data_IF_904084880448
#
_entry.id   IF_904084880448
#
_cell.length_a   1.000
_cell.length_b   1.000
_cell.length_c   1.000
_cell.angle_alpha   90.00
_cell.angle_beta   90.00
_cell.angle_gamma   90.00
#
_symmetry.space_group_name_H-M   'P 1'
#
loop_
_entity.id
_entity.type
_entity.pdbx_description
1 polymer ?
#
# COMPACT_ATOMS: atom_id res chain seq x y z
N UNK A 1 -33.58 -9.52 40.30
CA UNK A 1 -32.13 -9.10 40.14
C UNK A 1 -31.92 -9.40 37.92
N UNK A 2 -31.70 -7.58 37.43
CA UNK A 2 -31.23 -7.58 36.16
C UNK A 2 -30.06 -7.52 36.24
N UNK A 3 -29.47 -9.12 35.35
CA UNK A 3 -28.41 -9.06 34.98
C UNK A 3 -27.97 -7.54 33.69
N UNK A 4 -26.92 -7.04 34.06
CA UNK A 4 -26.42 -6.13 33.42
C UNK A 4 -25.68 -6.90 32.11
N UNK A 5 -26.44 -6.04 30.90
CA UNK A 5 -25.68 -6.77 29.50
C UNK A 5 -24.36 -5.64 29.91
N UNK A 6 -23.05 -6.63 29.66
CA UNK A 6 -21.60 -6.22 29.19
C UNK A 6 -21.76 -4.70 27.94
N UNK A 7 -21.05 -3.38 28.40
CA UNK A 7 -21.32 -2.46 27.78
C UNK A 7 -20.53 -3.07 26.53
N UNK A 8 -20.98 -2.75 25.76
CA UNK A 8 -20.30 -3.29 23.99
C UNK A 8 -18.63 -3.20 24.20
N UNK A 9 -17.64 -4.01 24.37
CA UNK A 9 -16.13 -3.96 23.68
C UNK A 9 -15.97 -3.12 23.13
N UNK A 10 -15.21 -1.75 23.44
CA UNK A 10 -14.72 -0.88 22.47
C UNK A 10 -14.67 -0.98 20.92
N UNK A 11 -15.53 -1.14 20.38
CA UNK A 11 -15.25 -1.52 18.70
C UNK A 11 -13.74 -0.34 18.63
N UNK A 12 -13.14 -1.39 17.69
CA UNK A 12 -11.48 -0.98 17.07
C UNK A 12 -11.83 0.59 15.97
N UNK A 13 -10.94 1.49 16.42
CA UNK A 13 -11.66 2.31 15.62
C UNK A 13 -10.08 2.98 15.04
N UNK A 14 -10.25 3.49 13.70
CA UNK A 14 -9.13 3.85 12.81
C UNK A 14 -8.59 5.52 12.71
N UNK A 15 -7.67 5.53 12.33
CA UNK A 15 -7.18 6.49 11.32
C UNK A 15 -6.76 6.40 10.39
N UNK A 16 -7.65 7.40 8.97
CA UNK A 16 -7.25 7.05 7.79
C UNK A 16 -6.09 8.34 7.72
N UNK A 17 -5.17 7.69 6.54
CA UNK A 17 -3.84 8.62 6.33
C UNK A 17 -4.07 8.68 4.55
N UNK A 18 -3.80 10.38 3.88
CA UNK A 18 -3.91 10.32 2.77
C UNK A 18 -2.88 11.11 2.31
N UNK A 19 -1.59 11.10 1.91
CA UNK A 19 -0.32 11.96 1.22
C UNK A 19 -0.70 12.37 -0.09
N UNK A 20 -0.13 13.55 -0.14
CA UNK A 20 -0.88 14.12 -1.50
C UNK A 20 0.67 15.36 -1.16
N UNK A 21 1.47 15.14 -2.66
CA UNK A 21 2.36 16.22 -2.73
C UNK A 21 2.01 17.22 -4.07
N UNK A 22 0.82 17.74 -5.23
CA UNK A 22 0.36 17.70 -5.96
C UNK A 22 -0.64 18.67 -6.54
N UNK A 23 -1.02 19.67 -6.82
CA UNK A 23 -2.25 19.96 -7.47
C UNK A 23 -2.72 19.63 -8.79
N UNK A 24 -1.74 19.02 -9.41
CA UNK A 24 -1.73 17.91 -10.75
C UNK A 24 -2.91 17.11 -10.94
N UNK A 25 -2.84 16.56 -9.58
CA UNK A 25 -4.11 15.42 -9.35
C UNK A 25 -5.24 15.87 -7.86
N UNK A 26 -5.23 17.62 -8.38
CA UNK A 26 -6.57 17.42 -7.18
C UNK A 26 -7.95 16.77 -7.22
N UNK A 27 -8.22 17.11 -8.23
CA UNK A 27 -9.75 16.01 -8.39
C UNK A 27 -9.81 14.40 -8.07
N UNK A 28 -8.46 13.68 -8.14
CA UNK A 28 -8.81 12.60 -7.82
C UNK A 28 -8.17 12.76 -6.27
N UNK A 29 -7.48 13.78 -5.81
CA UNK A 29 -6.92 13.22 -4.35
C UNK A 29 -8.56 13.98 -3.38
N UNK A 30 -9.34 14.69 -4.03
CA UNK A 30 -10.81 15.41 -3.46
C UNK A 30 -11.79 13.79 -3.97
N UNK A 31 -11.77 13.75 -4.70
CA UNK A 31 -12.68 11.66 -4.57
C UNK A 31 -11.85 11.06 -3.40
N UNK A 32 -10.19 10.87 -3.42
CA UNK A 32 -10.30 10.11 -2.47
C UNK A 32 -10.39 10.90 -1.07
N UNK A 33 -10.40 11.51 -0.72
CA UNK A 33 -10.85 12.42 0.53
C UNK A 33 -12.54 12.56 0.85
N UNK A 34 -13.39 12.31 -0.27
CA UNK A 34 -14.64 12.29 -0.21
C UNK A 34 -15.25 10.34 0.26
N UNK A 35 -14.25 9.97 -0.50
CA UNK A 35 -14.37 8.33 -0.56
C UNK A 35 -14.60 8.22 1.33
N UNK A 36 -13.40 8.49 2.01
CA UNK A 36 -13.02 8.15 3.11
C UNK A 36 -14.17 9.05 4.25
N UNK A 37 -14.90 10.66 3.47
CA UNK A 37 -15.62 10.66 4.68
C UNK A 37 -16.84 10.34 4.62
N UNK A 38 -17.46 9.63 3.36
CA UNK A 38 -18.50 9.00 3.09
C UNK A 38 -18.39 7.28 3.50
N UNK A 39 -17.16 6.65 4.31
CA UNK A 39 -17.55 5.42 4.60
C UNK A 39 -18.24 4.88 5.42
N UNK A 40 -18.66 4.17 5.71
CA UNK A 40 -19.81 3.38 6.56
C UNK A 40 -19.83 3.44 7.97
N UNK A 41 -18.34 2.92 7.72
CA UNK A 41 -17.91 3.26 9.55
C UNK A 41 -16.83 4.44 9.51
N UNK A 42 -16.77 5.06 9.99
CA UNK A 42 -16.17 6.69 9.90
C UNK A 42 -14.99 6.50 10.20
N UNK A 43 -14.14 6.79 9.88
CA UNK A 43 -12.71 6.89 10.75
C UNK A 43 -12.59 7.97 11.90
N UNK A 44 -11.54 7.64 12.91
CA UNK A 44 -11.48 8.50 14.18
C UNK A 44 -11.35 9.61 13.47
N UNK A 45 -10.21 10.03 12.87
CA UNK A 45 -9.60 10.99 11.85
C UNK A 45 -9.20 10.87 10.52
N UNK A 46 -9.22 11.81 9.66
CA UNK A 46 -8.64 11.36 8.83
C UNK A 46 -7.14 12.48 8.93
N UNK A 47 -6.03 12.28 8.46
CA UNK A 47 -4.86 12.69 8.24
C UNK A 47 -4.47 13.14 7.13
N UNK A 48 -4.23 14.22 6.41
CA UNK A 48 -3.49 14.53 5.42
C UNK A 48 -2.49 14.67 5.44
N UNK A 49 -1.42 14.52 4.80
CA UNK A 49 -0.02 15.27 5.02
C UNK A 49 0.34 15.15 3.90
N UNK A 50 1.19 16.77 3.54
CA UNK A 50 1.08 17.31 2.11
C UNK A 50 2.56 17.18 2.20
N UNK A 51 3.21 16.53 1.30
CA UNK A 51 4.80 16.25 0.69
C UNK A 51 5.82 17.70 -0.06
N UNK A 52 5.98 19.02 1.31
CA UNK A 52 7.22 19.92 0.98
C UNK A 52 6.09 20.76 -0.49
N UNK A 53 4.72 20.73 -0.12
CA UNK A 53 4.52 21.77 -1.14
C UNK A 53 3.16 22.59 -0.59
N UNK A 54 3.77 24.24 -0.24
CA UNK A 54 3.25 25.04 0.46
C UNK A 54 0.97 25.36 0.35
N UNK A 55 1.27 25.51 -1.22
CA UNK A 55 0.11 25.52 -2.44
C UNK A 55 -0.68 24.56 -1.78
N UNK A 56 -0.50 23.42 -1.80
CA UNK A 56 -1.32 22.10 -2.21
C UNK A 56 -1.49 21.96 -0.10
N UNK A 57 -0.71 22.60 0.72
CA UNK A 57 -1.25 22.39 2.09
C UNK A 57 -2.09 23.66 2.09
N UNK A 58 -2.06 24.64 1.86
CA UNK A 58 -2.48 25.87 1.70
C UNK A 58 -4.10 25.55 1.63
N UNK A 59 -4.26 25.04 0.22
CA UNK A 59 -5.59 24.59 -0.42
C UNK A 59 -6.16 23.72 0.46
N UNK A 60 -5.83 22.69 0.55
CA UNK A 60 -5.54 21.28 2.01
C UNK A 60 -6.82 21.92 3.05
N UNK A 61 -5.69 22.89 3.82
CA UNK A 61 -6.49 23.91 4.75
C UNK A 61 -7.72 24.69 4.66
N UNK A 62 -7.75 25.54 3.54
CA UNK A 62 -8.76 26.36 3.02
C UNK A 62 -10.36 24.99 2.82
N UNK A 63 -10.27 23.77 2.18
CA UNK A 63 -10.82 22.97 1.64
C UNK A 63 -11.82 21.87 2.43
N UNK A 64 -10.68 21.64 3.56
CA UNK A 64 -11.22 20.27 4.46
C UNK A 64 -10.82 20.90 5.81
N UNK A 65 -10.06 21.83 6.68
CA UNK A 65 -9.93 22.10 7.96
C UNK A 65 -11.16 23.43 8.30
N UNK A 66 -10.96 24.52 7.58
CA UNK A 66 -11.53 25.83 7.61
C UNK A 66 -13.31 25.57 7.56
N UNK A 67 -13.60 24.81 6.78
CA UNK A 67 -14.88 24.15 6.04
C UNK A 67 -16.17 23.48 6.41
N UNK A 68 -15.95 22.82 7.59
CA UNK A 68 -16.66 21.34 7.68
C UNK A 68 -16.63 21.12 9.19
N UNK A 69 -16.96 22.30 10.35
CA UNK A 69 -17.15 22.17 11.46
C UNK A 69 -18.26 20.95 11.92
N UNK A 70 -18.92 20.77 11.24
CA UNK A 70 -20.00 19.80 11.59
C UNK A 70 -19.96 18.34 10.65
N UNK A 71 -18.68 18.07 10.43
CA UNK A 71 -18.24 16.80 10.03
C UNK A 71 -17.75 15.98 11.32
N UNK A 72 -18.28 14.68 11.68
CA UNK A 72 -18.26 13.59 12.34
C UNK A 72 -17.01 13.11 12.74
N UNK A 73 -15.67 13.38 11.56
CA UNK A 73 -14.72 13.27 11.13
C UNK A 73 -13.55 14.35 11.50
N UNK A 74 -12.44 14.48 12.31
CA UNK A 74 -11.77 15.64 12.62
C UNK A 74 -10.78 15.31 11.39
N UNK A 75 -10.92 16.40 10.66
CA UNK A 75 -9.46 16.38 9.56
C UNK A 75 -8.66 16.82 10.13
N UNK A 76 -7.25 16.61 9.79
CA UNK A 76 -5.96 17.14 10.44
C UNK A 76 -4.72 17.31 9.25
N UNK A 77 -4.53 18.47 8.89
CA UNK A 77 -3.74 18.71 7.42
C UNK A 77 -2.43 19.26 7.78
N UNK A 78 -1.90 18.87 7.78
CA UNK A 78 -0.07 19.16 8.14
C UNK A 78 1.09 19.14 6.66
N UNK A 79 2.39 19.71 6.97
CA UNK A 79 3.16 19.38 6.08
C UNK A 79 3.87 18.03 6.47
N UNK A 80 4.42 17.41 5.97
CA UNK A 80 5.77 16.30 5.90
C UNK A 80 6.58 16.39 6.91
N UNK A 81 7.37 15.77 8.27
CA UNK A 81 7.95 16.47 8.80
C UNK A 81 9.17 15.50 8.18
N UNK A 82 9.65 14.81 7.62
CA UNK A 82 10.96 13.97 7.08
C UNK A 82 10.87 14.86 5.79
N UNK A 83 12.32 14.56 5.22
CA UNK A 83 12.59 14.85 4.02
C UNK A 83 12.16 14.09 2.79
N UNK A 84 11.37 14.33 1.92
CA UNK A 84 10.66 14.14 0.68
C UNK A 84 10.17 12.54 0.94
N UNK A 85 9.14 12.51 -0.27
CA UNK A 85 8.78 11.32 -0.61
C UNK A 85 7.51 10.37 0.24
N UNK A 86 6.77 9.63 -0.14
CA UNK A 86 5.64 9.04 0.45
C UNK A 86 6.46 8.48 1.96
N UNK A 87 6.91 7.44 1.78
CA UNK A 87 6.89 6.48 3.05
C UNK A 87 7.86 7.49 4.14
N UNK A 88 7.70 9.02 3.86
CA UNK A 88 8.11 9.63 4.88
C UNK A 88 6.90 10.78 5.66
N UNK A 89 6.09 10.82 4.35
CA UNK A 89 5.06 11.42 4.61
C UNK A 89 4.39 10.60 5.59
N UNK A 90 3.88 9.22 5.02
CA UNK A 90 3.00 8.17 5.87
C UNK A 90 3.84 8.00 7.43
N UNK A 91 5.03 8.02 7.36
CA UNK A 91 5.58 8.08 8.78
C UNK A 91 4.86 9.50 9.38
N UNK A 92 5.44 10.78 9.11
CA UNK A 92 4.45 11.81 9.63
C UNK A 92 3.45 11.46 10.07
N UNK A 93 2.40 10.99 9.45
CA UNK A 93 1.15 11.12 9.67
C UNK A 93 1.00 9.24 10.67
N UNK A 94 1.85 8.63 11.03
CA UNK A 94 2.09 7.67 11.45
C UNK A 94 2.01 7.96 13.42
N UNK A 95 3.23 9.37 13.09
CA UNK A 95 3.61 9.94 14.76
C UNK A 95 2.07 10.50 15.22
N UNK A 96 1.46 10.85 14.11
CA UNK A 96 0.45 11.99 14.42
C UNK A 96 -1.12 11.20 14.76
N UNK A 97 -1.01 10.09 14.17
CA UNK A 97 -2.14 8.96 14.67
C UNK A 97 -2.27 8.51 15.90
N UNK A 98 -3.73 8.27 16.33
CA UNK A 98 -3.89 8.05 17.69
C UNK A 98 -4.78 6.80 18.02
N UNK A 99 -5.34 6.43 17.16
CA UNK A 99 -6.31 5.51 16.73
C UNK A 99 -5.50 4.02 16.97
N UNK A 100 -5.91 2.73 17.52
CA UNK A 100 -5.29 1.63 17.27
C UNK A 100 -5.08 0.96 15.92
N UNK A 101 -5.74 1.21 14.72
CA UNK A 101 -5.53 0.55 13.38
C UNK A 101 -5.10 2.32 13.23
N UNK A 102 -4.18 2.52 11.60
CA UNK A 102 -4.23 3.50 10.86
C UNK A 102 -3.90 2.46 9.64
N UNK A 103 -4.87 3.49 9.01
CA UNK A 103 -5.23 2.86 7.39
C UNK A 103 -4.72 3.90 6.65
N UNK A 104 -3.96 2.96 5.04
CA UNK A 104 -3.46 4.42 4.35
C UNK A 104 -4.17 4.05 3.07
N UNK A 105 -4.85 5.41 2.65
CA UNK A 105 -4.43 5.47 1.19
C UNK A 105 -4.42 6.17 0.33
N UNK A 106 -3.88 6.02 -0.78
CA UNK A 106 -3.50 6.86 -1.92
C UNK A 106 -3.96 8.23 -2.52
N UNK A 107 -3.77 8.87 -2.91
CA UNK A 107 -4.18 10.34 -3.68
C UNK A 107 -4.87 10.28 -4.92
N UNK A 108 -4.59 8.99 -5.70
CA UNK A 108 -5.47 8.78 -6.43
C UNK A 108 -6.56 7.46 -6.41
N UNK A 109 -7.05 7.14 -5.17
CA UNK A 109 -7.63 5.85 -4.81
C UNK A 109 -8.75 6.66 -4.23
N UNK A 110 -9.60 5.80 -4.95
CA UNK A 110 -11.24 5.80 -4.26
C UNK A 110 -11.66 4.62 -3.10
N UNK A 111 -12.17 5.03 -1.80
CA UNK A 111 -12.59 3.78 -1.33
C UNK A 111 -13.74 3.39 -1.24
N UNK A 112 -14.45 2.26 -1.57
CA UNK A 112 -15.55 1.68 -1.61
C UNK A 112 -15.92 1.82 -0.20
N UNK A 113 -17.38 2.39 -0.31
CA UNK A 113 -18.27 2.83 1.07
C UNK A 113 -18.20 1.94 2.11
N UNK A 114 -18.00 0.95 2.30
CA UNK A 114 -17.63 -0.48 3.35
C UNK A 114 -15.79 -0.96 3.80
N UNK A 115 -15.21 0.04 2.57
CA UNK A 115 -13.69 -0.30 2.64
C UNK A 115 -13.07 -0.75 4.15
N UNK A 116 -13.09 0.92 5.08
CA UNK A 116 -12.61 0.91 6.61
C UNK A 116 -13.81 -0.36 7.37
N UNK A 117 -14.79 -0.43 7.25
CA UNK A 117 -15.30 -1.38 7.54
C UNK A 117 -14.99 -2.56 7.63
N UNK A 118 -14.38 -3.43 6.43
CA UNK A 118 -14.11 -4.73 6.37
C UNK A 118 -12.73 -4.66 6.51
N UNK A 119 -11.75 -3.55 6.69
CA UNK A 119 -10.60 -4.00 7.40
C UNK A 119 -10.60 -4.17 9.14
N UNK A 120 -11.25 -3.46 9.77
CA UNK A 120 -11.46 -3.59 10.76
C UNK A 120 -11.99 -5.04 11.42
N UNK A 121 -12.72 -5.37 10.10
CA UNK A 121 -13.84 -6.60 10.89
C UNK A 121 -12.81 -8.10 10.98
N UNK A 122 -11.72 -7.32 10.18
CA UNK A 122 -10.69 -8.67 10.28
C UNK A 122 -9.74 -8.66 11.12
N UNK A 123 -9.22 -7.74 12.03
CA UNK A 123 -8.82 -7.31 13.43
C UNK A 123 -9.58 -7.44 14.03
N UNK A 124 -10.81 -7.67 14.16
CA UNK A 124 -12.01 -7.91 15.46
C UNK A 124 -11.92 -9.56 15.59
N UNK A 125 -12.14 -9.76 13.99
CA UNK A 125 -11.93 -11.77 14.06
C UNK A 125 -10.33 -12.06 14.03
N UNK A 126 -9.32 -11.70 13.82
CA UNK A 126 -7.98 -11.83 13.68
C UNK A 126 -7.25 -11.23 15.04
N UNK A 127 -7.06 -11.35 15.67
CA UNK A 127 -6.30 -10.81 17.08
C UNK A 127 -4.94 -10.28 16.27
N UNK A 128 -4.15 -11.83 15.85
CA UNK A 128 -3.06 -11.67 15.16
C UNK A 128 -2.65 -11.24 14.27
N UNK A 129 -3.70 -10.41 13.53
CA UNK A 129 -3.28 -9.62 12.14
C UNK A 129 -2.63 -8.12 12.83
N UNK A 130 -1.51 -8.17 12.69
CA UNK A 130 -0.83 -6.89 12.49
C UNK A 130 -0.69 -5.61 11.07
N UNK A 131 -0.73 -6.16 10.05
CA UNK A 131 -1.16 -5.77 8.68
C UNK A 131 -2.21 -6.20 7.88
N UNK A 132 -3.72 -5.42 7.44
CA UNK A 132 -4.79 -5.93 6.80
C UNK A 132 -4.41 -5.35 5.69
N UNK A 133 -4.29 -5.65 4.14
CA UNK A 133 -4.34 -4.79 2.90
C UNK A 133 -5.79 -5.08 2.00
N UNK A 134 -6.22 -4.00 1.33
CA UNK A 134 -7.20 -4.46 0.65
C UNK A 134 -7.52 -4.49 -0.63
N UNK A 135 -8.14 -4.43 -1.78
CA UNK A 135 -8.04 -4.89 -2.56
C UNK A 135 -7.80 -3.34 -3.85
N UNK A 136 -7.05 -2.78 -4.48
CA UNK A 136 -6.95 -1.73 -5.41
C UNK A 136 -7.75 -2.45 -6.57
N UNK A 137 -8.97 -2.07 -7.44
CA UNK A 137 -9.19 -2.25 -8.52
C UNK A 137 -8.50 -1.22 -9.76
N UNK A 138 -7.89 -1.52 -11.18
CA UNK A 138 -7.45 -0.39 -11.56
C UNK A 138 -8.72 0.63 -12.30
N UNK A 139 -8.61 1.08 -12.12
CA UNK A 139 -9.31 2.25 -12.97
C UNK A 139 -8.61 3.09 -13.97
N UNK A 140 -8.43 2.69 -15.46
CA UNK A 140 -7.50 3.32 -16.31
C UNK A 140 -8.01 4.19 -16.82
N UNK A 141 -6.95 5.32 -16.80
CA UNK A 141 -7.22 6.80 -17.08
C UNK A 141 -7.26 6.44 -18.98
N UNK A 142 -6.58 5.84 -19.61
CA UNK A 142 -7.15 5.48 -20.80
C UNK A 142 -7.49 3.97 -21.16
N UNK A 143 -8.13 3.53 -22.29
CA UNK A 143 -8.24 2.05 -22.86
C UNK A 143 -6.90 1.26 -22.41
N UNK A 144 -7.51 0.02 -21.41
CA UNK A 144 -6.14 -0.74 -20.95
C UNK A 144 -5.34 -1.30 -22.19
N UNK A 145 -4.20 -1.60 -22.53
CA UNK A 145 -3.54 -2.07 -23.46
C UNK A 145 -4.04 -3.32 -23.89
N UNK A 146 -4.16 -3.96 -24.78
CA UNK A 146 -4.49 -4.99 -25.19
C UNK A 146 -3.57 -6.52 -24.68
N UNK A 147 -2.02 -5.98 -24.46
CA UNK A 147 -0.96 -6.76 -24.90
C UNK A 147 -0.36 -6.83 -22.59
N UNK A 148 -1.31 -6.47 -22.71
CA UNK A 148 -0.94 -6.00 -21.08
C UNK A 148 -1.88 -7.47 -19.97
N UNK A 149 -0.82 -8.59 -19.60
CA UNK A 149 -1.32 -9.71 -18.89
C UNK A 149 -1.92 -9.25 -17.32
N UNK A 150 -3.28 -9.94 -17.44
CA UNK A 150 -4.00 -9.51 -15.91
C UNK A 150 -2.93 -10.23 -14.78
N UNK A 151 -2.39 -11.12 -14.89
CA UNK A 151 -1.25 -11.66 -13.97
C UNK A 151 0.24 -10.38 -13.32
N UNK A 152 -0.16 -8.95 -14.39
CA UNK A 152 1.04 -8.54 -13.73
C UNK A 152 0.31 -6.82 -13.78
N UNK A 153 -0.98 -7.07 -12.94
CA UNK A 153 -1.76 -6.04 -12.49
C UNK A 153 -1.10 -5.13 -11.17
N UNK A 154 -0.18 -5.95 -10.83
CA UNK A 154 1.16 -5.23 -9.59
C UNK A 154 1.25 -4.12 -10.05
N UNK A 155 1.89 -4.31 -11.50
CA UNK A 155 2.97 -3.21 -11.81
C UNK A 155 2.58 -1.72 -11.41
N UNK A 156 1.06 -1.84 -11.96
CA UNK A 156 0.24 -0.55 -11.45
C UNK A 156 0.01 -0.44 -10.17
N UNK A 157 0.19 -1.60 -9.18
CA UNK A 157 -0.25 -1.35 -7.84
C UNK A 157 -1.34 -1.74 -7.59
N UNK A 158 -1.73 -3.17 -8.36
CA UNK A 158 -3.33 -3.14 -8.53
C UNK A 158 -3.58 -4.41 -7.82
N UNK A 159 -4.85 -4.90 -7.71
CA UNK A 159 -5.01 -6.45 -7.27
C UNK A 159 -4.34 -7.17 -8.98
N UNK A 160 -4.05 -8.67 -8.58
CA UNK A 160 -3.74 -9.22 -10.03
C UNK A 160 -3.82 -10.77 -9.30
N UNK A 161 -4.31 -11.28 -10.77
CA UNK A 161 -4.93 -12.49 -10.93
C UNK A 161 -4.36 -13.53 -9.55
N UNK A 162 -3.08 -14.04 -9.21
CA UNK A 162 -2.49 -14.72 -8.51
C UNK A 162 -2.96 -14.23 -6.85
N UNK A 163 -3.30 -12.87 -6.54
CA UNK A 163 -3.52 -12.74 -5.01
C UNK A 163 -5.08 -13.65 -4.93
N UNK A 164 -5.41 -13.92 -3.36
CA UNK A 164 -6.26 -14.09 -3.21
C UNK A 164 -7.52 -13.64 -3.23
N UNK A 165 -8.47 -14.81 -3.42
CA UNK A 165 -9.82 -14.09 -4.04
C UNK A 165 -10.78 -14.13 -2.20
N UNK A 166 -10.33 -14.51 -1.55
CA UNK A 166 -10.92 -14.19 0.33
C UNK A 166 -9.34 -13.90 0.91
N UNK A 167 -10.40 -13.79 2.40
CA UNK A 167 -9.37 -13.65 3.37
C UNK A 167 -8.14 -14.36 3.54
N UNK A 168 -7.19 -14.13 3.20
CA UNK A 168 -5.77 -14.84 3.65
C UNK A 168 -4.15 -14.20 3.51
N UNK A 169 -3.18 -14.76 4.31
CA UNK A 169 -2.20 -14.44 4.63
C UNK A 169 -1.55 -14.09 3.47
N UNK A 170 -0.67 -13.33 3.07
CA UNK A 170 0.05 -12.27 1.77
C UNK A 170 1.31 -12.21 2.19
N UNK A 171 2.43 -12.36 1.81
CA UNK A 171 3.88 -12.28 1.15
C UNK A 171 3.72 -10.41 1.73
N UNK A 172 3.29 -9.47 0.92
CA UNK A 172 3.19 -8.40 0.74
C UNK A 172 1.66 -7.36 0.53
N UNK A 173 1.86 -6.17 1.14
CA UNK A 173 0.21 -5.65 1.02
C UNK A 173 0.89 -5.02 -0.42
N UNK A 174 -0.34 -4.32 -1.00
CA UNK A 174 -0.41 -3.13 -2.06
C UNK A 174 -0.43 -1.76 -1.12
N UNK A 175 0.53 -0.80 -1.36
CA UNK A 175 0.56 0.46 -0.57
C UNK A 175 -0.62 1.14 -1.15
N UNK A 176 -1.49 1.53 -2.34
CA UNK A 176 -2.91 2.07 -2.27
C UNK A 176 -3.71 1.91 -1.52
N UNK A 177 -3.93 0.75 -0.61
CA UNK A 177 -4.48 0.38 0.07
C UNK A 177 -4.03 -1.11 1.36
N UNK A 178 -3.88 0.06 2.74
CA UNK A 178 -3.37 -1.38 3.30
C UNK A 178 -3.34 -0.55 5.07
N UNK A 179 -3.57 -1.31 5.77
CA UNK A 179 -3.57 -0.75 7.35
C UNK A 179 -2.92 -1.59 8.21
N UNK A 180 -2.38 -0.85 9.55
CA UNK A 180 -1.66 -1.47 10.40
C UNK A 180 -2.07 -1.50 11.60
N UNK A 181 -1.57 -1.55 12.29
CA UNK A 181 -1.62 -1.61 13.71
C UNK A 181 -0.52 -0.56 14.56
N UNK A 182 -0.91 0.44 14.83
CA UNK A 182 0.07 1.56 15.17
C UNK A 182 1.01 1.01 16.16
N UNK A 183 0.82 0.70 17.18
CA UNK A 183 2.04 0.07 18.09
C UNK A 183 3.33 -0.58 17.46
N UNK A 184 2.58 -1.69 16.67
CA UNK A 184 3.53 -2.60 16.43
C UNK A 184 4.21 -1.99 14.91
N UNK A 185 3.69 -1.25 14.35
CA UNK A 185 4.04 -0.41 13.16
C UNK A 185 5.83 0.40 13.52
N UNK A 186 5.24 1.06 14.74
CA UNK A 186 6.01 1.71 15.16
C UNK A 186 7.18 1.02 16.03
N UNK A 187 6.63 -0.49 16.53
CA UNK A 187 7.58 -0.99 16.73
C UNK A 187 8.35 -1.60 15.61
N UNK A 188 8.30 -1.94 14.61
CA UNK A 188 9.41 -2.51 13.73
C UNK A 188 9.59 -0.83 12.87
N UNK A 189 9.73 -0.11 12.94
CA UNK A 189 10.51 1.37 12.50
C UNK A 189 9.84 2.31 11.83
N UNK A 190 8.73 1.84 11.75
CA UNK A 190 7.82 2.60 10.78
C UNK A 190 7.61 2.22 8.79
N UNK A 191 7.26 3.26 8.39
CA UNK A 191 7.78 2.89 6.94
C UNK A 191 9.53 3.30 6.50
N UNK A 192 10.14 2.33 5.32
CA UNK A 192 11.70 2.49 5.26
C UNK A 192 11.67 3.50 3.88
N UNK A 193 12.40 3.63 3.34
CA UNK A 193 12.81 3.79 1.89
C UNK A 193 11.77 4.85 0.78
N UNK A 194 12.08 4.45 -0.14
CA UNK A 194 11.74 5.42 -1.22
C UNK A 194 10.97 4.91 -2.40
N UNK A 195 10.88 3.26 -2.44
CA UNK A 195 10.16 3.04 -3.05
C UNK A 195 10.00 1.06 -2.86
N UNK A 196 9.17 0.65 -2.74
CA UNK A 196 8.56 -0.33 -2.60
C UNK A 196 8.12 -0.87 -0.64
N UNK A 197 8.27 0.61 -0.27
CA UNK A 197 7.93 0.37 1.35
C UNK A 197 6.77 0.05 1.61
N UNK A 198 5.69 -0.85 1.00
CA UNK A 198 4.93 -1.55 1.41
C UNK A 198 5.85 -2.46 1.62
N UNK A 199 6.38 -2.83 0.59
CA UNK A 199 6.68 -4.57 0.76
C UNK A 199 8.02 -4.86 1.79
N UNK A 200 8.93 -3.72 1.89
CA UNK A 200 9.17 -3.99 2.77
C UNK A 200 8.94 -4.16 4.10
N UNK A 201 7.89 -3.24 4.42
CA UNK A 201 6.91 -2.81 5.99
C UNK A 201 6.57 -4.31 6.00
N UNK A 202 5.85 -4.95 5.21
CA UNK A 202 4.86 -6.35 5.17
C UNK A 202 6.00 -7.48 5.20
N UNK A 203 7.37 -7.13 4.98
CA UNK A 203 8.55 -8.63 5.54
C UNK A 203 8.76 -8.18 6.68
N UNK A 204 9.11 -6.98 7.25
CA UNK A 204 9.27 -7.05 8.33
C UNK A 204 8.67 -7.06 9.77
N UNK A 205 7.23 -7.07 9.14
CA UNK A 205 6.23 -7.33 9.83
C UNK A 205 5.88 -9.23 10.09
N UNK A 206 6.25 -9.51 9.12
CA UNK A 206 5.89 -11.30 8.55
C UNK A 206 7.67 -11.88 9.20
N UNK A 207 8.57 -10.88 9.57
CA UNK A 207 9.31 -11.46 10.03
C UNK A 207 9.17 -10.93 11.51
N UNK A 208 8.74 -10.31 12.32
CA UNK A 208 8.86 -10.31 13.91
C UNK A 208 7.11 -11.05 14.24
N UNK A 209 6.21 -10.93 13.43
CA UNK A 209 5.04 -11.60 14.26
C UNK A 209 4.34 -12.84 13.23
N UNK A 210 5.57 -13.23 12.47
CA UNK A 210 5.10 -14.58 11.32
C UNK A 210 4.61 -14.19 10.63
N UNK A 211 4.23 -14.83 9.39
CA UNK A 211 3.67 -14.56 8.16
C UNK A 211 2.30 -14.62 7.87
N UNK A 212 1.48 -15.06 9.04
CA UNK A 212 -0.09 -15.32 9.24
C UNK A 212 -0.58 -13.51 9.25
N UNK A 213 0.57 -12.60 10.71
CA UNK A 213 0.25 -11.18 10.74
C UNK A 213 0.15 -10.23 9.64
N UNK A 214 0.41 -10.89 8.22
CA UNK A 214 0.47 -10.03 6.87
C UNK A 214 -0.94 -10.49 6.63
N UNK A 215 -2.57 -9.78 6.47
CA UNK A 215 -3.15 -10.47 5.79
C UNK A 215 -3.92 -9.51 4.70
N UNK A 216 -4.68 -10.03 3.39
CA UNK A 216 -5.34 -9.39 2.72
C UNK A 216 -6.77 -9.90 2.43
N UNK A 217 -7.78 -8.69 2.13
CA UNK A 217 -9.11 -8.71 2.32
C UNK A 217 -9.33 -8.52 0.77
N UNK A 218 -9.75 -9.20 -0.06
CA UNK A 218 -10.15 -8.72 -1.33
C UNK A 218 -11.33 -8.33 -1.36
N UNK A 219 -12.18 -8.12 -0.63
CA UNK A 219 -13.71 -7.17 -0.60
C UNK A 219 -13.43 -5.97 0.18
N UNK A 220 -12.39 -5.77 1.03
CA UNK A 220 -11.84 -4.49 1.32
C UNK A 220 -12.02 -3.64 -0.72
N UNK A 221 -12.33 -2.86 -1.25
CA UNK A 221 -11.82 -2.48 -2.19
C UNK A 221 -11.40 -1.23 -2.23
N UNK A 222 -10.92 -0.74 -3.08
CA UNK A 222 -10.45 0.40 -3.49
C UNK A 222 -10.31 0.67 -5.24
N UNK A 223 -10.90 1.87 -6.02
CA UNK A 223 -10.67 2.17 -7.31
C UNK A 223 -9.17 2.95 -7.42
N UNK A 224 -8.06 2.22 -8.07
CA UNK A 224 -6.93 2.96 -8.16
C UNK A 224 -6.56 3.35 -9.51
N UNK A 225 -6.54 4.71 -9.86
CA UNK A 225 -6.16 5.18 -11.49
C UNK A 225 -5.27 5.15 -11.31
N UNK A 226 -5.05 4.50 -12.71
CA UNK A 226 -3.98 4.38 -13.85
C UNK A 226 -4.01 5.01 -14.50
N UNK A 227 -2.88 6.22 -14.46
CA UNK A 227 -2.45 7.36 -15.85
C UNK A 227 -2.39 6.67 -17.14
N UNK A 228 -2.38 7.08 -18.31
CA UNK A 228 -1.83 6.57 -19.80
C UNK A 228 -0.61 6.17 -19.60
N UNK A 229 0.78 7.23 -18.91
CA UNK A 229 1.78 7.16 -18.62
C UNK A 229 2.42 5.54 -18.50
N UNK A 230 1.70 5.10 -17.28
CA UNK A 230 1.73 3.94 -16.88
C UNK A 230 1.62 2.61 -17.76
N UNK A 231 0.87 3.04 -18.69
CA UNK A 231 0.38 1.96 -19.35
C UNK A 231 1.10 1.53 -20.81
N UNK A 232 2.78 2.25 -20.26
CA UNK A 232 3.28 1.73 -21.37
C UNK A 232 4.30 0.66 -21.14
N UNK A 233 4.82 0.48 -22.33
CA UNK A 233 5.81 -1.18 -22.30
C UNK A 233 7.29 -0.71 -21.59
N UNK A 234 7.83 0.36 -21.45
CA UNK A 234 8.93 1.05 -21.32
C UNK A 234 8.57 0.99 -19.12
N UNK A 235 7.46 1.35 -19.09
CA UNK A 235 7.08 1.71 -17.51
C UNK A 235 6.61 -0.19 -17.14
N UNK A 236 5.99 -1.07 -17.83
CA UNK A 236 5.81 -2.61 -17.75
C UNK A 236 7.53 -2.93 -17.15
N UNK A 237 8.26 -2.66 -18.39
CA UNK A 237 9.91 -3.55 -17.97
C UNK A 237 10.40 -3.02 -17.66
N UNK A 238 10.65 -1.70 -17.00
CA UNK A 238 11.60 -0.94 -15.51
C UNK A 238 10.65 -1.50 -14.53
N UNK A 239 9.56 -1.63 -14.18
CA UNK A 239 8.93 -2.06 -12.90
C UNK A 239 9.05 -3.62 -12.49
N UNK A 240 9.08 -4.69 -13.64
CA UNK A 240 9.34 -5.46 -13.46
C UNK A 240 10.60 -6.09 -13.10
N UNK A 241 11.57 -5.15 -13.44
CA UNK A 241 12.99 -5.69 -13.14
C UNK A 241 13.36 -4.89 -11.81
N UNK A 242 12.76 -3.72 -11.93
CA UNK A 242 13.37 -3.00 -10.78
C UNK A 242 12.98 -3.69 -9.24
N UNK A 243 11.45 -3.85 -9.63
CA UNK A 243 10.96 -4.74 -8.31
C UNK A 243 11.67 -6.10 -7.65
N UNK A 244 11.99 -6.54 -8.74
CA UNK A 244 12.64 -7.77 -8.34
C UNK A 244 14.40 -7.60 -7.69
N UNK A 245 14.87 -6.33 -8.79
CA UNK A 245 16.09 -6.32 -8.54
C UNK A 245 16.42 -5.67 -6.48
N UNK A 246 15.56 -4.85 -6.43
CA UNK A 246 14.99 -4.25 -5.16
C UNK A 246 15.04 -5.60 -3.77
N UNK A 247 14.36 -5.77 -4.16
CA UNK A 247 14.23 -6.92 -3.37
C UNK A 247 14.65 -7.86 -2.64
N UNK A 248 15.78 -7.96 -3.60
CA UNK A 248 17.34 -8.40 -2.78
C UNK A 248 18.02 -8.15 -1.65
N UNK A 249 18.03 -6.33 -1.67
CA UNK A 249 18.20 -5.41 -0.99
C UNK A 249 17.61 -5.67 0.44
N UNK A 250 16.74 -5.88 0.27
CA UNK A 250 14.73 -5.98 1.36
C UNK A 250 15.38 -7.18 2.54
N UNK A 251 15.62 -8.62 1.53
CA UNK A 251 15.73 -9.07 1.82
C UNK A 251 17.08 -9.62 2.72
N UNK A 252 18.45 -8.85 2.09
CA UNK A 252 19.64 -8.36 2.74
C UNK A 252 19.55 -7.81 4.32
N UNK A 253 18.85 -6.83 4.08
CA UNK A 253 18.65 -6.12 5.51
C UNK A 253 17.89 -6.66 6.42
N UNK A 254 17.21 -7.78 6.17
CA UNK A 254 16.26 -8.91 7.08
C UNK A 254 17.74 -9.91 7.44
N UNK A 255 18.94 -10.37 7.11
CA UNK A 255 19.52 -11.50 7.37
C UNK A 255 18.67 -12.45 6.73
N UNK A 256 18.07 -12.59 5.51
CA UNK A 256 17.27 -13.26 4.84
C UNK A 256 18.13 -14.12 3.78
N UNK A 257 18.55 -15.15 3.51
CA UNK A 257 18.77 -15.85 2.26
C UNK A 257 17.21 -16.12 1.90
N UNK A 258 17.28 -14.94 0.77
CA UNK A 258 15.65 -14.88 0.02
C UNK A 258 14.96 -16.13 -0.75
N UNK A 259 14.10 -15.90 0.24
CA UNK A 259 12.94 -17.71 -0.14
C UNK A 259 12.27 -17.05 -1.35
N UNK A 260 12.62 -17.45 -2.66
CA UNK A 260 12.09 -17.15 -3.70
C UNK A 260 10.92 -17.90 -4.45
N UNK A 261 10.21 -18.76 -3.27
CA UNK A 261 9.33 -19.76 -3.26
C UNK A 261 7.82 -19.24 -3.75
N UNK A 262 7.78 -18.06 -3.51
CA UNK A 262 6.59 -16.69 -3.87
C UNK A 262 6.79 -16.75 -5.20
N UNK A 263 8.23 -16.12 -5.74
CA UNK A 263 7.90 -15.74 -7.39
C UNK A 263 8.43 -16.79 -8.32
N UNK A 264 8.60 -18.21 -7.38
CA UNK A 264 8.72 -19.50 -7.89
C UNK A 264 7.34 -19.85 -8.22
N UNK A 265 6.44 -19.92 -7.55
CA UNK A 265 4.66 -20.19 -7.43
C UNK A 265 4.03 -18.94 -8.77
N UNK A 266 4.66 -17.66 -8.59
CA UNK A 266 3.91 -16.78 -9.26
C UNK A 266 4.89 -16.81 -10.99
N UNK A 267 5.70 -17.78 -11.31
CA UNK A 267 6.22 -18.40 -12.41
C UNK A 267 5.55 -19.62 -12.85
N UNK A 268 5.44 -20.18 -12.36
CA UNK A 268 4.41 -21.63 -12.41
C UNK A 268 2.96 -21.21 -12.91
N UNK A 269 2.49 -20.38 -12.03
CA UNK A 269 1.20 -19.61 -12.06
C UNK A 269 1.17 -18.57 -13.52
N UNK A 270 2.17 -18.92 -13.93
CA UNK A 270 2.16 -17.66 -15.55
C UNK A 270 2.56 -18.44 -16.64
N UNK A 271 3.26 -19.77 -16.15
CA UNK A 271 3.81 -20.94 -17.11
C UNK A 271 2.02 -21.30 -17.58
N UNK A 272 1.57 -21.91 -16.78
CA UNK A 272 -0.10 -22.64 -16.88
C UNK A 272 -0.67 -21.98 -17.19
N UNK A 273 -0.47 -20.30 -17.29
CA UNK A 273 -1.67 -20.01 -18.18
C UNK A 273 -1.25 -19.80 -19.75
N UNK A 274 0.06 -19.97 -19.96
CA UNK A 274 0.24 -20.44 -21.72
C UNK A 274 -0.75 -21.13 -22.39
N UNK A 275 -1.26 -22.34 -21.54
CA UNK A 275 -1.85 -23.09 -22.37
C UNK A 275 -3.33 -22.68 -22.84
N UNK A 276 -4.22 -22.35 -21.81
CA UNK A 276 -5.60 -21.81 -22.44
C UNK A 276 -5.01 -20.36 -23.11
N UNK A 277 -3.91 -19.70 -22.96
CA UNK A 277 -3.62 -18.70 -24.24
C UNK A 277 -3.72 -18.91 -25.48
N UNK A 278 -3.00 -20.27 -25.61
CA UNK A 278 -2.67 -20.97 -27.32
C UNK A 278 -4.07 -21.29 -27.42
N UNK A 279 -4.71 -22.27 -26.64
CA UNK A 279 -6.34 -22.75 -27.33
C UNK A 279 -7.22 -21.56 -27.44
N UNK A 280 -7.17 -20.12 -26.54
CA UNK A 280 -8.15 -18.83 -26.76
C UNK A 280 -7.76 -18.15 -28.61
N UNK A 281 -6.22 -18.19 -28.41
CA UNK A 281 -5.41 -17.58 -29.71
C UNK A 281 -5.70 -18.56 -30.91
N UNK A 282 -6.09 -19.61 -30.90
CA UNK A 282 -6.84 -20.86 -32.54
C UNK A 282 -8.30 -20.45 -32.16
N UNK A 283 -8.91 -20.40 -31.34
CA UNK A 283 -10.54 -19.93 -31.49
C UNK A 283 -11.07 -18.40 -31.82
N UNK A 284 -9.74 -17.64 -32.27
CA UNK A 284 -10.45 -15.82 -32.68
C UNK A 284 -9.74 -14.69 -31.38
N UNK A 285 -8.96 -15.58 -30.34
CA UNK A 285 -8.50 -14.27 -29.19
C UNK A 285 -7.19 -14.19 -29.02
N UNK A 286 -6.52 -14.15 -30.42
CA UNK A 286 -5.15 -13.86 -30.39
C UNK A 286 -4.31 -12.58 -29.32
N UNK A 287 -5.20 -12.17 -28.76
CA UNK A 287 -4.35 -10.72 -27.86
C UNK A 287 -4.10 -11.51 -26.48
N UNK A 288 -4.90 -12.77 -25.80
CA UNK A 288 -4.66 -13.80 -25.27
C UNK A 288 -3.15 -14.77 -25.32
N UNK A 289 -2.72 -14.84 -26.74
CA UNK A 289 -1.24 -15.00 -26.67
C UNK A 289 -0.51 -14.27 -26.53
N UNK A 290 -0.27 -13.16 -27.09
CA UNK A 290 -0.05 -11.64 -26.34
C UNK A 290 0.25 -11.82 -25.25
N UNK A 291 -0.46 -11.79 -24.51
CA UNK A 291 -0.53 -11.52 -23.20
C UNK A 291 0.35 -12.82 -22.61
N UNK A 292 -0.01 -13.80 -22.78
CA UNK A 292 0.79 -14.73 -22.41
C UNK A 292 2.41 -14.51 -22.57
N UNK A 293 2.82 -14.18 -23.98
CA UNK A 293 4.00 -13.83 -24.62
C UNK A 293 4.82 -12.81 -23.40
N UNK A 294 3.80 -11.68 -23.86
CA UNK A 294 4.41 -10.45 -22.45
C UNK A 294 4.35 -10.50 -21.20
N UNK A 295 3.87 -11.79 -20.81
CA UNK A 295 4.15 -12.22 -19.00
C UNK A 295 5.31 -13.11 -19.42
N UNK A 296 5.44 -13.67 -20.27
CA UNK A 296 6.92 -14.64 -20.04
C UNK A 296 8.24 -13.82 -20.38
N UNK A 297 7.98 -12.20 -20.90
CA UNK A 297 8.79 -11.34 -20.87
C UNK A 297 9.15 -10.80 -19.41
N UNK A 298 7.66 -10.60 -18.57
CA UNK A 298 7.90 -10.14 -17.37
C UNK A 298 8.51 -10.66 -16.48
N UNK A 299 8.38 -12.00 -16.21
CA UNK A 299 9.06 -13.36 -15.94
C UNK A 299 10.87 -13.14 -16.13
N UNK A 300 11.10 -13.48 -16.83
CA UNK A 300 12.32 -13.01 -17.34
C UNK A 300 13.14 -11.69 -17.32
N UNK A 301 12.18 -11.00 -17.44
CA UNK A 301 13.00 -9.61 -16.76
C UNK A 301 13.35 -9.55 -15.10
N UNK A 302 11.67 -10.27 -14.21
CA UNK A 302 12.50 -10.13 -12.86
C UNK A 302 13.37 -11.28 -12.88
N UNK A 303 13.48 -12.19 -13.61
CA UNK A 303 14.82 -13.02 -13.28
C UNK A 303 15.67 -11.81 -13.68
N UNK A 304 16.06 -11.17 -14.56
CA UNK A 304 17.18 -10.57 -14.66
C UNK A 304 17.67 -9.17 -13.56
N UNK A 305 16.51 -8.80 -12.95
CA UNK A 305 16.47 -7.49 -11.61
C UNK A 305 17.03 -8.76 -10.99
N UNK A 306 16.44 -10.19 -10.37
CA UNK A 306 16.75 -10.47 -9.55
C UNK A 306 18.40 -10.49 -9.94
N UNK A 307 18.74 -11.21 -10.40
CA UNK A 307 20.50 -11.81 -11.00
C UNK A 307 20.68 -10.18 -10.57
N UNK A 308 21.30 -8.99 -11.46
CA UNK A 308 21.23 -7.90 -10.91
C UNK A 308 21.54 -7.45 -9.36
N UNK A 309 20.41 -7.75 -8.95
CA UNK A 309 20.34 -7.61 -7.07
C UNK A 309 21.09 -7.95 -6.45
N UNK A 310 21.58 -9.09 -7.12
CA UNK A 310 22.49 -10.61 -6.37
C UNK A 310 23.79 -9.96 -6.85
N UNK A 311 24.43 -9.42 -8.09
CA UNK A 311 25.99 -9.35 -8.47
C UNK A 311 26.17 -7.62 -7.62
N UNK A 312 25.12 -7.01 -7.40
CA UNK A 312 25.28 -5.62 -7.05
C UNK A 312 25.76 -5.79 -5.18
N UNK A 313 24.57 -6.56 -4.64
CA UNK A 313 24.76 -7.01 -3.35
C UNK A 313 26.12 -7.42 -3.30
N UNK A 314 27.08 -8.59 -3.95
CA UNK A 314 27.97 -9.35 -4.26
C UNK A 314 29.43 -8.71 -3.83
N UNK A 315 28.71 -6.99 -4.82
CA UNK A 315 29.76 -6.20 -5.49
C UNK A 315 30.02 -5.18 -4.16
N UNK A 316 29.20 -5.06 -3.29
CA UNK A 316 29.33 -4.24 -1.71
C UNK A 316 28.74 -3.32 -2.25
N UNK A 317 27.77 -3.26 -3.31
CA UNK A 317 26.75 -1.56 -3.58
C UNK A 317 25.34 -2.31 -3.71
N UNK A 318 24.82 -2.87 -2.46
CA UNK A 318 23.29 -2.89 -2.46
C UNK A 318 22.57 -2.13 -3.21
N UNK A 319 21.51 -3.02 -3.93
CA UNK A 319 19.98 -1.92 -4.58
C UNK A 319 20.27 -0.80 -3.50
N UNK A 320 19.77 0.38 -3.72
CA UNK A 320 19.34 1.66 -2.51
C UNK A 320 17.79 1.32 -1.88
N UNK A 321 18.71 0.83 -0.70
CA UNK A 321 18.05 0.43 0.59
C UNK A 321 17.91 1.08 1.60
N UNK A 322 17.18 2.23 1.74
CA UNK A 322 16.28 2.09 3.03
C UNK A 322 16.95 3.12 4.09
N UNK A 323 17.69 3.53 4.17
CA UNK A 323 18.27 4.48 5.41
C UNK A 323 17.29 5.11 6.13
N UNK A 324 15.31 5.23 5.80
CA UNK A 324 15.11 6.55 6.58
C UNK A 324 13.96 5.83 7.32
N UNK A 325 13.99 4.74 8.33
CA UNK A 325 13.28 4.44 9.07
C UNK A 325 13.20 5.14 10.44
N UNK A 326 11.96 5.48 11.00
CA UNK A 326 11.78 5.98 11.97
C UNK A 326 12.89 5.40 13.04
N UNK A 327 14.00 6.41 13.90
CA UNK A 327 14.74 5.71 14.70
C UNK A 327 14.20 6.17 15.72
N UNK A 328 14.40 5.02 17.27
CA UNK A 328 13.65 5.16 18.58
C UNK A 328 13.96 6.38 19.29
N UNK A 329 14.94 7.32 18.83
CA UNK A 329 15.27 8.55 19.31
C UNK A 329 14.18 9.30 18.68
N UNK A 330 13.94 9.30 17.08
CA UNK A 330 12.78 9.97 16.24
C UNK A 330 11.47 9.75 16.68
N UNK A 331 10.90 8.78 16.79
CA UNK A 331 9.70 8.12 17.59
C UNK A 331 9.31 9.27 18.82
N UNK A 332 10.50 9.28 19.81
CA UNK A 332 10.78 9.70 21.27
C UNK A 332 10.48 11.23 21.18
N UNK A 333 11.38 11.82 20.28
CA UNK A 333 11.03 13.71 19.93
C UNK A 333 9.54 13.93 19.36
N UNK A 334 9.24 13.25 18.00
CA UNK A 334 7.90 13.29 17.71
C UNK A 334 6.84 13.06 18.29
N UNK A 335 6.86 12.24 19.36
CA UNK A 335 5.89 11.94 20.64
C UNK A 335 5.59 13.22 21.23
N UNK A 336 6.76 13.86 21.88
CA UNK A 336 7.09 15.04 22.11
C UNK A 336 6.39 16.29 22.08
N UNK A 337 6.50 16.51 20.78
CA UNK A 337 5.93 17.56 19.64
C UNK A 337 4.35 17.72 19.46
N UNK A 338 4.16 15.56 19.59
CA UNK A 338 2.42 15.74 19.17
C UNK A 338 1.98 16.22 20.65
N UNK A 339 2.62 15.99 21.55
CA UNK A 339 1.76 16.34 22.91
C UNK A 339 1.71 17.79 23.53
N UNK A 340 2.69 18.48 22.61
CA UNK A 340 2.76 20.10 22.79
C UNK A 340 1.77 20.88 21.99
N UNK A 341 1.16 20.09 20.86
CA UNK A 341 0.60 20.77 19.99
C UNK A 341 -1.11 20.46 20.63
N UNK A 342 -1.04 19.19 21.72
CA UNK A 342 -2.90 19.19 22.13
C UNK A 342 -2.69 19.94 23.06
N UNK A 343 -2.00 20.64 23.77
CA UNK A 343 -1.53 21.31 24.76
C UNK A 343 -2.27 23.14 24.49
N UNK A 344 -1.75 23.33 22.75
CA UNK A 344 -2.17 24.56 22.43
C UNK A 344 -3.32 24.90 21.83
#
# INVERSE_FOLDING_TARGET
>A
MASAVPAPETALRADVVICTYTLARWELFARAVESVLAQTVAPQRLIIVVDHNDEVLARCRQEWSAGRADSPVEIVTVASQFAGKQASSRNTALLLARAEIVSFLDDDAEAAPDWLERLLAVYATHPGAVAVGGAPRPNYGAPRPSWFPPEFEWVFGCHYRSLPDRLAPVRHLIGTSMSVRRDNMLAVGGFHGDAFEDMDLSHRIAHEHGPAAVLYEPRAEVQHYVPPDRMTWSYFWRRCFDANRIKVGLWADMGESGNIGAELRFGVHVLLALVPALLAAVTGRPERLQQALVAMVGLALGGCGYVAGRVQLARGCPPEVLTTGLSVAGVRRARAVAAATDDA
#
